data_IF_385545953182
#
_entry.id   IF_385545953182
#
_cell.length_a   1.000
_cell.length_b   1.000
_cell.length_c   1.000
_cell.angle_alpha   90.00
_cell.angle_beta   90.00
_cell.angle_gamma   90.00
#
_symmetry.space_group_name_H-M   'P 1'
#
loop_
_entity.id
_entity.type
_entity.pdbx_description
1 polymer ?
#
# COMPACT_ATOMS: atom_id res chain seq x y z
N UNK A 1 15.53 -9.67 -7.01
CA UNK A 1 14.69 -10.61 -7.60
C UNK A 1 13.37 -11.04 -6.57
N UNK A 2 13.53 -11.54 -5.52
CA UNK A 2 12.44 -12.03 -5.05
C UNK A 2 11.00 -10.87 -5.55
N UNK A 3 11.33 -9.67 -4.45
CA UNK A 3 10.07 -8.95 -4.79
C UNK A 3 9.64 -8.26 -5.96
N UNK A 4 10.15 -8.54 -7.01
CA UNK A 4 9.71 -8.27 -8.60
C UNK A 4 8.63 -9.56 -8.69
N UNK A 5 8.71 -10.73 -8.25
CA UNK A 5 8.04 -12.18 -8.24
C UNK A 5 7.08 -11.73 -7.27
N UNK A 6 7.05 -11.03 -6.18
CA UNK A 6 6.32 -10.91 -5.48
C UNK A 6 4.97 -9.67 -6.14
N UNK A 7 5.74 -9.08 -6.37
CA UNK A 7 4.67 -7.58 -7.40
C UNK A 7 4.08 -8.38 -8.53
N UNK A 8 4.62 -9.30 -9.44
CA UNK A 8 4.39 -9.62 -10.33
C UNK A 8 3.01 -10.63 -9.95
N UNK A 9 3.10 -11.49 -8.74
CA UNK A 9 2.18 -12.09 -8.67
C UNK A 9 1.15 -11.66 -7.85
N UNK A 10 1.12 -10.66 -7.00
CA UNK A 10 -0.02 -9.37 -6.45
C UNK A 10 -0.74 -8.51 -7.91
N UNK A 11 0.16 -8.22 -8.80
CA UNK A 11 -0.47 -7.83 -9.95
C UNK A 11 -1.12 -9.03 -10.54
N UNK A 12 -0.82 -9.90 -11.17
CA UNK A 12 -1.56 -11.34 -11.59
C UNK A 12 -3.12 -11.12 -10.44
N UNK A 13 -2.87 -11.24 -9.42
CA UNK A 13 -4.41 -11.66 -8.37
C UNK A 13 -4.74 -10.66 -8.63
N UNK A 14 -4.81 -9.49 -8.40
CA UNK A 14 -5.36 -8.03 -9.05
C UNK A 14 -6.10 -8.29 -10.09
N UNK A 15 -5.48 -8.39 -11.46
CA UNK A 15 -6.11 -8.85 -12.92
C UNK A 15 -6.84 -9.75 -12.96
N UNK A 16 -6.75 -11.05 -12.70
CA UNK A 16 -7.31 -11.94 -12.44
C UNK A 16 -9.19 -11.68 -11.65
N UNK A 17 -8.76 -10.95 -10.50
CA UNK A 17 -9.63 -10.24 -9.25
C UNK A 17 -10.37 -9.50 -10.29
N UNK A 18 -9.87 -8.28 -10.95
CA UNK A 18 -10.94 -7.47 -11.54
C UNK A 18 -11.10 -8.08 -13.11
N UNK A 19 -10.94 -8.93 -13.87
CA UNK A 19 -11.19 -9.96 -14.81
C UNK A 19 -12.40 -10.25 -14.21
N UNK A 20 -12.63 -11.23 -13.21
CA UNK A 20 -14.08 -12.02 -12.82
C UNK A 20 -14.84 -11.06 -12.17
N UNK A 21 -14.75 -10.40 -11.51
CA UNK A 21 -15.26 -8.87 -11.04
C UNK A 21 -16.21 -8.36 -12.70
N UNK A 22 -15.73 -8.59 -13.89
CA UNK A 22 -15.73 -7.58 -14.92
C UNK A 22 -17.26 -8.63 -15.79
N UNK A 23 -17.06 -9.78 -15.77
CA UNK A 23 -17.55 -10.82 -15.87
C UNK A 23 -19.49 -10.81 -15.41
N UNK A 24 -19.69 -10.45 -14.08
CA UNK A 24 -20.76 -9.98 -13.13
C UNK A 24 -21.23 -8.75 -13.20
N UNK A 25 -20.34 -7.94 -13.75
CA UNK A 25 -21.01 -6.22 -13.62
C UNK A 25 -21.84 -5.24 -14.89
N UNK A 26 -22.85 -5.40 -14.70
CA UNK A 26 -23.28 -3.80 -15.45
C UNK A 26 -23.12 -2.80 -14.76
N UNK A 27 -21.95 -1.80 -15.76
CA UNK A 27 -21.17 -0.84 -15.13
C UNK A 27 -21.85 0.11 -14.04
N UNK A 28 -21.16 0.59 -13.27
CA UNK A 28 -21.28 1.94 -12.87
C UNK A 28 -20.53 1.73 -11.13
N UNK A 29 -19.93 1.42 -10.72
CA UNK A 29 -18.98 1.65 -9.77
C UNK A 29 -17.45 1.50 -9.78
N UNK A 30 -16.57 1.61 -10.65
CA UNK A 30 -15.26 1.34 -10.91
C UNK A 30 -14.28 1.49 -10.04
N UNK A 31 -14.30 2.54 -9.45
CA UNK A 31 -13.05 3.32 -8.93
C UNK A 31 -12.67 2.83 -7.46
N UNK A 32 -13.09 2.05 -6.75
CA UNK A 32 -12.98 2.01 -5.61
C UNK A 32 -13.27 0.44 -5.19
N UNK A 33 -13.44 -0.51 -6.00
CA UNK A 33 -12.83 -1.68 -5.74
C UNK A 33 -11.61 -2.42 -4.85
N UNK A 34 -11.67 -3.18 -4.05
CA UNK A 34 -10.52 -3.75 -3.78
C UNK A 34 -9.77 -4.68 -4.82
N UNK A 35 -9.90 -4.62 -5.85
CA UNK A 35 -9.58 -5.49 -7.03
C UNK A 35 -8.08 -4.41 -7.59
N UNK A 36 -8.97 -2.82 -7.63
CA UNK A 36 -8.27 -2.17 -8.32
C UNK A 36 -7.28 -1.22 -7.83
N UNK A 37 -6.93 -1.40 -6.74
CA UNK A 37 -5.87 -0.99 -5.61
C UNK A 37 -4.98 -1.59 -5.45
N UNK A 38 -5.04 -3.15 -5.65
CA UNK A 38 -4.24 -4.84 -5.59
C UNK A 38 -3.48 -4.11 -6.88
N UNK A 39 -4.41 -4.19 -7.74
CA UNK A 39 -4.03 -3.95 -9.89
C UNK A 39 -2.70 -2.50 -9.36
N UNK A 40 -3.14 -1.50 -8.68
CA UNK A 40 -1.86 0.02 -8.62
C UNK A 40 -1.05 -0.82 -7.73
N UNK A 41 -1.36 -1.34 -6.43
CA UNK A 41 -0.62 -1.32 -5.75
C UNK A 41 0.72 -2.45 -6.38
N UNK A 42 0.61 -3.27 -7.36
CA UNK A 42 1.50 -4.16 -7.66
C UNK A 42 2.35 -4.03 -8.74
N UNK A 43 1.18 -3.69 -9.72
CA UNK A 43 2.04 -2.18 -10.87
C UNK A 43 3.62 -1.36 -10.27
N UNK A 44 3.15 -0.49 -9.22
CA UNK A 44 4.14 0.07 -8.42
C UNK A 44 5.35 -1.07 -8.10
N UNK A 45 5.01 -1.68 -7.11
CA UNK A 45 5.86 -2.90 -6.74
C UNK A 45 6.80 -3.51 -7.97
N UNK A 46 5.82 -3.81 -8.59
CA UNK A 46 6.57 -4.61 -10.07
C UNK A 46 7.89 -3.48 -10.42
N UNK A 47 7.50 -2.10 -10.93
CA UNK A 47 8.31 -1.17 -11.45
C UNK A 47 9.12 -0.60 -10.24
N UNK A 48 8.97 -0.48 -9.10
CA UNK A 48 9.97 -0.03 -8.21
C UNK A 48 11.28 -1.28 -7.80
N UNK A 49 10.35 -2.82 -7.95
CA UNK A 49 11.51 -3.81 -7.79
C UNK A 49 12.56 -4.09 -9.14
N UNK A 50 12.01 -3.87 -10.53
CA UNK A 50 12.69 -3.63 -11.93
C UNK A 50 14.03 -3.45 -12.04
N UNK A 51 13.26 -1.37 -11.59
CA UNK A 51 14.66 -0.90 -11.29
C UNK A 51 15.45 -0.86 -10.36
N UNK A 52 15.12 -1.44 -9.42
CA UNK A 52 16.05 -1.92 -8.09
C UNK A 52 16.84 -2.89 -8.74
N UNK A 53 16.93 -3.82 -9.64
CA UNK A 53 17.52 -4.97 -9.59
C UNK A 53 17.81 -4.45 -10.64
N UNK A 54 17.70 -3.54 -12.00
CA UNK A 54 18.37 -3.12 -13.24
C UNK A 54 19.68 -2.23 -12.58
N UNK A 55 19.22 -1.15 -11.41
CA UNK A 55 20.17 -0.64 -10.90
C UNK A 55 21.25 -1.06 -10.16
N UNK A 56 21.43 -2.11 -9.46
CA UNK A 56 21.89 -2.97 -9.25
C UNK A 56 23.31 -3.63 -9.98
N UNK A 57 22.68 -4.41 -11.45
CA UNK A 57 23.21 -4.85 -12.40
C UNK A 57 23.92 -3.77 -13.12
N UNK A 58 23.84 -3.10 -13.82
CA UNK A 58 24.19 -1.54 -14.67
C UNK A 58 24.66 -1.36 -14.19
N UNK A 59 25.19 -1.13 -12.93
CA UNK A 59 25.97 0.04 -12.20
C UNK A 59 25.68 1.37 -12.42
N UNK A 60 24.50 1.56 -12.35
CA UNK A 60 24.23 2.99 -13.49
C UNK A 60 23.62 3.73 -12.29
N UNK A 61 24.37 4.94 -11.98
CA UNK A 61 24.46 5.64 -11.05
C UNK A 61 22.76 6.45 -11.31
N UNK A 62 22.32 6.91 -12.28
CA UNK A 62 21.10 7.74 -12.26
C UNK A 62 19.96 6.77 -12.25
N UNK A 63 19.65 5.51 -12.80
CA UNK A 63 18.86 4.95 -12.09
C UNK A 63 19.15 4.31 -10.95
N UNK A 64 19.83 3.84 -9.94
CA UNK A 64 20.26 4.38 -8.61
C UNK A 64 19.04 5.57 -8.02
N UNK A 65 19.61 6.39 -8.48
CA UNK A 65 18.97 7.76 -7.79
C UNK A 65 17.69 7.99 -8.01
N UNK A 66 17.40 7.24 -9.82
CA UNK A 66 15.29 7.50 -9.66
C UNK A 66 15.10 6.71 -8.57
N UNK A 67 15.38 4.98 -8.28
CA UNK A 67 15.30 4.36 -7.48
C UNK A 67 15.04 4.68 -5.79
N UNK A 68 16.19 5.52 -5.56
CA UNK A 68 16.40 5.87 -3.95
C UNK A 68 15.18 7.18 -3.79
N UNK A 69 14.86 8.06 -5.16
CA UNK A 69 13.77 9.01 -4.85
C UNK A 69 12.19 8.32 -4.85
N UNK A 70 12.17 7.16 -5.71
CA UNK A 70 11.34 6.76 -5.70
C UNK A 70 10.67 6.15 -4.55
N UNK A 71 11.52 5.73 -3.74
CA UNK A 71 11.41 4.96 -2.47
C UNK A 71 11.28 6.16 -1.58
N UNK A 72 11.50 7.32 -1.82
CA UNK A 72 12.04 8.26 -0.56
C UNK A 72 10.10 8.76 -0.61
N UNK A 73 9.81 9.02 -1.86
CA UNK A 73 8.28 9.83 -2.23
C UNK A 73 7.58 8.77 -1.60
N UNK A 74 7.66 7.39 -1.82
CA UNK A 74 6.63 6.57 -1.01
C UNK A 74 6.70 6.61 0.28
N UNK A 75 7.58 6.44 0.64
CA UNK A 75 7.86 6.22 2.37
C UNK A 75 7.41 7.86 2.80
N UNK A 76 7.73 8.60 2.32
CA UNK A 76 6.67 10.51 2.60
C UNK A 76 5.69 9.90 2.46
N UNK A 77 4.68 9.76 1.32
CA UNK A 77 3.22 9.71 1.22
C UNK A 77 3.11 8.82 2.10
N UNK A 78 3.56 7.48 2.91
CA UNK A 78 3.05 6.57 3.78
C UNK A 78 3.54 7.65 5.21
N UNK A 79 4.01 7.95 5.44
CA UNK A 79 4.13 8.45 6.61
C UNK A 79 3.60 9.79 6.88
N UNK A 80 2.86 10.71 5.72
CA UNK A 80 2.09 11.94 5.73
C UNK A 80 0.97 11.10 5.77
N UNK A 81 0.74 10.05 4.96
CA UNK A 81 -1.47 9.36 4.88
C UNK A 81 -1.22 8.74 6.00
N UNK A 82 -0.71 8.14 6.51
CA UNK A 82 -0.44 7.99 8.30
C UNK A 82 -0.84 8.79 9.68
N UNK A 83 -0.23 10.06 9.77
CA UNK A 83 -0.40 11.35 9.67
C UNK A 83 -2.19 11.83 9.81
N UNK A 84 -2.08 12.04 8.34
CA UNK A 84 -3.43 12.36 7.68
C UNK A 84 -4.74 11.70 8.87
N UNK A 85 -4.36 10.26 8.89
CA UNK A 85 -5.34 9.13 9.44
C UNK A 85 -5.71 9.39 10.30
N UNK A 86 -4.13 9.67 11.35
CA UNK A 86 -4.50 9.51 12.95
C UNK A 86 -4.84 10.88 12.82
N UNK A 87 -4.54 12.64 12.28
CA UNK A 87 -5.38 13.41 13.18
C UNK A 87 -6.87 13.77 12.19
N UNK A 88 -7.30 13.30 11.31
CA UNK A 88 -8.52 12.78 10.45
C UNK A 88 -9.43 12.07 10.63
N UNK A 89 -9.41 11.02 12.09
CA UNK A 89 -9.55 9.81 12.23
C UNK A 89 -11.22 9.30 12.15
N UNK A 90 -11.62 10.72 12.67
CA UNK A 90 -13.40 10.60 12.53
C UNK A 90 -13.67 10.60 10.97
N UNK A 91 -12.98 11.66 10.01
CA UNK A 91 -13.10 11.84 8.70
C UNK A 91 -13.23 10.25 7.89
N UNK A 92 -11.73 9.99 8.49
CA UNK A 92 -11.59 8.34 7.64
C UNK A 92 -12.59 7.27 8.17
N UNK A 93 -12.77 7.27 9.65
CA UNK A 93 -13.99 6.32 9.56
C UNK A 93 -15.02 6.78 8.84
N UNK A 94 -15.71 7.41 9.16
CA UNK A 94 -17.18 8.31 7.88
C UNK A 94 -16.63 8.05 6.78
N UNK A 95 -15.77 8.25 6.25
CA UNK A 95 -15.50 7.54 4.83
C UNK A 95 -15.55 6.58 4.23
N UNK A 96 -14.95 5.64 5.44
CA UNK A 96 -15.12 4.46 5.59
C UNK A 96 -16.36 3.62 5.34
N UNK A 97 -17.08 4.04 6.48
CA UNK A 97 -18.65 4.05 6.63
C UNK A 97 -18.93 4.04 5.85
N UNK A 98 -19.11 5.30 4.97
CA UNK A 98 -19.72 5.80 3.69
C UNK A 98 -19.72 4.27 2.83
N UNK A 99 -18.36 4.23 1.96
CA UNK A 99 -18.18 3.16 0.92
C UNK A 99 -18.53 2.11 1.82
N UNK A 100 -18.67 1.45 2.92
CA UNK A 100 -18.88 -0.03 3.47
C UNK A 100 -20.58 0.56 2.49
N UNK A 101 -21.65 1.32 3.38
CA UNK A 101 -23.12 1.75 2.90
C UNK A 101 -23.28 1.41 1.71
N UNK A 102 -22.17 2.25 0.51
CA UNK A 102 -22.52 1.58 -0.86
C UNK A 102 -22.14 0.01 -1.23
N UNK A 103 -21.47 -0.31 -0.22
CA UNK A 103 -21.27 -1.67 -0.45
C UNK A 103 -22.28 -2.78 -0.41
N UNK A 104 -22.75 -2.14 0.81
CA UNK A 104 -24.12 -2.58 1.33
C UNK A 104 -25.50 -3.03 0.38
N UNK A 105 -25.43 -1.98 -0.22
CA UNK A 105 -26.54 -1.83 -1.02
C UNK A 105 -26.21 -2.39 -2.27
N UNK A 106 -25.17 -3.12 -3.04
CA UNK A 106 -24.86 -4.08 -3.83
C UNK A 106 -24.42 -5.59 -3.04
N UNK A 107 -24.65 -5.66 -2.47
CA UNK A 107 -24.12 -7.31 -1.51
C UNK A 107 -24.06 -8.41 -1.92
N UNK A 108 -25.85 -8.41 -2.43
CA UNK A 108 -25.88 -9.81 -3.64
C UNK A 108 -25.52 -10.05 -4.84
N UNK A 109 -25.21 -8.23 -5.40
CA UNK A 109 -24.78 -7.97 -6.73
C UNK A 109 -22.92 -8.21 -6.82
N UNK A 110 -22.27 -7.54 -5.99
CA UNK A 110 -20.87 -7.90 -5.65
C UNK A 110 -20.11 -8.98 -4.93
N UNK A 111 -20.33 -10.07 -5.06
CA UNK A 111 -19.09 -11.19 -4.83
C UNK A 111 -18.15 -11.36 -3.80
N UNK A 112 -17.17 -10.43 -4.59
CA UNK A 112 -16.21 -9.86 -3.51
C UNK A 112 -16.19 -8.78 -2.49
N UNK A 113 -17.38 -8.11 -2.64
CA UNK A 113 -17.66 -7.42 -1.27
C UNK A 113 -18.55 -8.33 -0.50
N UNK A 114 -19.60 -9.00 -1.19
CA UNK A 114 -20.46 -9.93 -0.04
C UNK A 114 -18.93 -10.99 0.86
N UNK A 115 -18.16 -11.47 -0.05
CA UNK A 115 -17.22 -12.29 0.88
C UNK A 115 -16.24 -11.78 1.48
N UNK A 116 -16.03 -10.40 1.47
CA UNK A 116 -15.17 -9.91 2.28
C UNK A 116 -16.11 -9.49 3.76
N UNK A 117 -17.12 -8.85 3.47
CA UNK A 117 -18.22 -7.99 4.49
C UNK A 117 -18.52 -10.07 5.42
N UNK A 118 -19.10 -10.58 4.81
CA UNK A 118 -19.40 -11.96 5.01
C UNK A 118 -17.80 -12.30 6.13
N UNK A 119 -17.01 -12.66 5.93
CA UNK A 119 -15.54 -13.03 7.13
C UNK A 119 -15.26 -12.11 7.99
N UNK A 120 -15.58 -10.28 7.66
CA UNK A 120 -15.26 -9.77 8.98
C UNK A 120 -16.55 -9.75 9.27
N UNK A 121 -17.71 -9.99 9.38
CA UNK A 121 -18.72 -9.88 10.14
C UNK A 121 -18.83 -11.23 11.46
N UNK A 122 -18.24 -12.28 10.46
CA UNK A 122 -17.64 -13.41 11.57
C UNK A 122 -16.44 -13.36 12.14
N UNK A 123 -15.45 -12.79 11.54
CA UNK A 123 -14.35 -13.12 12.44
C UNK A 123 -14.37 -11.60 13.21
N UNK A 124 -14.49 -10.96 13.17
CA UNK A 124 -15.10 -9.72 14.21
C UNK A 124 -15.69 -9.41 15.34
N UNK A 125 -17.10 -10.34 14.81
CA UNK A 125 -18.55 -10.29 15.47
C UNK A 125 -19.19 -9.08 15.53
N UNK A 126 -19.55 -8.78 14.92
CA UNK A 126 -19.57 -7.13 14.20
C UNK A 126 -20.74 -7.22 12.91
N UNK A 127 -21.84 -6.49 12.83
CA UNK A 127 -22.78 -5.81 12.08
C UNK A 127 -22.86 -4.30 11.25
N UNK A 128 -22.56 -4.72 10.20
CA UNK A 128 -22.83 -3.48 9.37
C UNK A 128 -21.29 -2.61 9.76
N UNK A 129 -21.31 -1.60 8.84
CA UNK A 129 -20.10 -0.79 9.19
C UNK A 129 -20.53 0.19 9.96
N UNK A 130 -21.01 1.00 10.47
CA UNK A 130 -21.21 1.68 11.85
C UNK A 130 -22.35 1.19 12.79
N UNK A 131 -23.26 0.28 12.02
CA UNK A 131 -24.42 0.00 12.87
C UNK A 131 -24.88 -0.85 11.85
N UNK A 132 -25.77 -2.12 12.62
CA UNK A 132 -26.37 -3.31 11.80
C UNK A 132 -27.45 -2.24 11.50
N UNK A 133 -27.91 -1.45 11.76
CA UNK A 133 -29.07 -0.61 10.65
C UNK A 133 -28.81 -0.26 9.77
N UNK A 134 -27.62 -0.06 8.81
CA UNK A 134 -26.88 0.06 7.96
C UNK A 134 -27.50 -1.00 6.86
N UNK A 135 -27.87 -2.14 6.92
CA UNK A 135 -28.41 -2.80 6.18
C UNK A 135 -29.84 -2.48 5.99
N UNK A 136 -30.52 -1.33 6.52
CA UNK A 136 -31.67 -0.57 6.02
C UNK A 136 -31.35 -0.14 4.41
N UNK A 137 -30.10 0.28 4.12
CA UNK A 137 -29.97 0.50 2.78
C UNK A 137 -29.80 -0.25 1.52
N UNK A 138 -29.94 -1.56 1.88
CA UNK A 138 -29.86 -3.10 0.98
C UNK A 138 -31.48 -2.89 0.54
N UNK A 139 -31.90 -2.94 -0.73
CA UNK A 139 -33.01 -3.18 -1.15
C UNK A 139 -33.75 -4.52 -0.96
N UNK A 140 -33.01 -5.98 0.00
CA UNK A 140 -33.64 -6.91 0.18
C UNK A 140 -33.62 -6.83 1.82
N UNK A 141 -33.20 -6.10 2.33
CA UNK A 141 -33.02 -6.06 4.08
C UNK A 141 -33.86 -4.60 4.47
N UNK A 142 -34.17 -3.77 3.40
CA UNK A 142 -35.04 -2.30 4.03
C UNK A 142 -36.35 -2.84 4.58
N UNK A 143 -36.51 -2.40 5.51
CA UNK A 143 -38.20 -2.80 6.81
C UNK A 143 -39.23 -2.49 5.17
N UNK A 144 -39.43 -2.02 4.50
CA UNK A 144 -40.36 -1.81 3.31
C UNK A 144 -40.15 -2.96 1.79
N UNK A 145 -39.34 -3.71 1.89
CA UNK A 145 -38.49 -4.72 0.83
C UNK A 145 -39.56 -5.87 0.56
N UNK A 146 -40.15 -5.65 -0.16
CA UNK A 146 -40.67 -7.23 -0.36
C UNK A 146 -39.87 -8.64 -0.03
N UNK A 147 -40.75 -9.81 0.73
CA UNK A 147 -39.52 -11.03 1.06
C UNK A 147 -39.39 -11.28 2.23
N UNK A 148 -38.51 -12.63 2.88
CA UNK A 148 -38.11 -12.53 3.88
C UNK A 148 -37.21 -12.46 4.53
N UNK A 149 -36.32 -11.86 4.12
CA UNK A 149 -35.04 -10.74 4.38
C UNK A 149 -35.59 -9.42 4.85
N UNK A 150 -37.03 -9.28 4.42
CA UNK A 150 -36.72 -7.87 5.37
C UNK A 150 -36.77 -7.41 6.26
N UNK A 151 -36.33 -5.92 6.90
CA UNK A 151 -36.50 -5.30 8.06
C UNK A 151 -35.28 -6.21 9.11
N UNK A 152 -34.81 -7.10 8.56
CA UNK A 152 -33.50 -7.83 8.88
C UNK A 152 -32.06 -7.83 8.30
N UNK A 153 -30.91 -8.82 9.26
CA UNK A 153 -29.59 -8.49 8.50
C UNK A 153 -29.07 -10.20 7.84
N UNK A 154 -28.08 -9.91 7.45
CA UNK A 154 -27.20 -11.51 7.02
C UNK A 154 -26.89 -12.44 7.89
N UNK A 155 -27.14 -13.63 7.91
CA UNK A 155 -26.65 -14.27 8.78
C UNK A 155 -25.55 -14.46 9.87
N UNK A 156 -24.36 -13.48 8.78
CA UNK A 156 -23.29 -13.68 9.18
C UNK A 156 -23.24 -12.51 10.82
N UNK A 157 -24.17 -12.20 10.58
CA UNK A 157 -24.50 -10.70 11.74
C UNK A 157 -24.45 -11.91 13.16
N UNK A 158 -24.95 -12.91 12.84
CA UNK A 158 -25.70 -13.55 14.10
C UNK A 158 -24.25 -14.03 15.30
N UNK A 159 -24.94 -13.80 16.43
CA UNK A 159 -24.51 -14.48 17.55
C UNK A 159 -24.14 -16.14 17.11
N UNK A 160 -23.18 -16.61 17.35
CA UNK A 160 -23.16 -18.28 17.27
C UNK A 160 -23.58 -18.72 18.88
N UNK A 161 -24.70 -19.40 18.70
CA UNK A 161 -24.99 -20.60 20.17
C UNK A 161 -23.79 -21.53 19.91
N UNK A 162 -22.83 -22.15 21.10
CA UNK A 162 -22.62 -22.93 21.41
C UNK A 162 -22.57 -25.05 20.37
N UNK A 163 -23.99 -24.62 20.17
CA UNK A 163 -24.26 -25.41 18.92
C UNK A 163 -23.89 -25.70 17.75
N UNK A 164 -23.44 -26.19 16.94
CA UNK A 164 -23.10 -26.21 15.49
C UNK A 164 -24.19 -26.03 14.16
N UNK A 165 -25.10 -25.76 15.00
CA UNK A 165 -26.63 -25.68 14.58
C UNK A 165 -26.75 -24.03 13.97
N UNK A 166 -26.17 -23.27 12.51
CA UNK A 166 -26.24 -22.15 12.06
C UNK A 166 -27.83 -21.85 12.19
N UNK A 167 -28.89 -21.32 13.06
CA UNK A 167 -29.83 -20.43 12.17
C UNK A 167 -29.53 -19.55 11.39
N UNK A 168 -29.94 -19.68 10.32
CA UNK A 168 -29.87 -18.50 9.04
C UNK A 168 -30.66 -17.88 9.29
N UNK A 169 -31.64 -17.99 10.07
CA UNK A 169 -33.10 -16.62 10.29
C UNK A 169 -32.73 -16.29 11.22
N UNK A 170 -31.81 -15.93 11.89
CA UNK A 170 -31.87 -15.15 13.44
C UNK A 170 -31.59 -14.10 12.89
N UNK A 171 -31.46 -13.45 12.11
CA UNK A 171 -32.14 -11.95 11.24
C UNK A 171 -33.08 -11.28 11.19
N UNK A 172 -34.15 -11.88 11.10
CA UNK A 172 -35.18 -11.81 10.97
C UNK A 172 -36.15 -10.92 11.86
N UNK A 173 -35.95 -9.77 11.23
CA UNK A 173 -36.85 -8.53 11.80
C UNK A 173 -36.49 -7.88 13.10
N UNK A 174 -35.40 -8.24 13.16
CA UNK A 174 -34.10 -7.71 13.73
C UNK A 174 -34.17 -5.55 13.77
N UNK A 175 -34.15 -5.01 12.83
CA UNK A 175 -33.75 -3.96 12.42
C UNK A 175 -35.06 -2.93 13.34
N UNK A 176 -36.02 -3.66 13.31
CA UNK A 176 -37.32 -2.53 14.19
C UNK A 176 -37.35 -2.96 15.78
N UNK A 177 -36.00 -3.89 16.09
CA UNK A 177 -36.43 -4.40 17.32
C UNK A 177 -35.57 -3.24 18.16
N UNK A 178 -35.62 -2.94 19.55
CA UNK A 178 -34.83 -2.35 20.67
C UNK A 178 -33.70 -3.10 20.87
N UNK A 179 -32.39 -2.15 20.52
CA UNK A 179 -31.08 -3.04 20.29
C UNK A 179 -30.74 -3.56 21.45
N UNK A 180 -30.99 -3.18 23.09
CA UNK A 180 -31.14 -4.14 23.81
C UNK A 180 -31.50 -5.64 23.85
N UNK A 181 -32.61 -5.58 23.23
CA UNK A 181 -33.30 -7.23 22.87
C UNK A 181 -33.19 -8.04 21.94
N UNK A 182 -32.05 -7.27 20.97
CA UNK A 182 -31.49 -8.25 19.87
C UNK A 182 -30.03 -8.36 20.52
N UNK A 183 -29.15 -7.79 20.91
CA UNK A 183 -27.91 -7.74 21.39
C UNK A 183 -27.20 -9.12 22.01
N UNK A 184 -27.74 -10.33 21.73
CA UNK A 184 -27.53 -11.61 22.23
C UNK A 184 -28.31 -12.48 21.29
N UNK A 185 -28.77 -11.96 20.14
CA UNK A 185 -29.44 -12.68 19.01
C UNK A 185 -28.10 -12.34 17.78
N UNK A 186 -27.65 -11.13 17.87
CA UNK A 186 -27.23 -9.94 16.81
C UNK A 186 -25.95 -9.58 17.37
N UNK A 187 -24.55 -9.40 17.05
CA UNK A 187 -24.05 -8.19 17.43
C UNK A 187 -24.02 -7.24 16.39
N UNK A 188 -25.03 -6.39 17.78
CA UNK A 188 -25.31 -4.82 17.32
C UNK A 188 -24.46 -3.86 17.00
N UNK A 189 -22.98 -4.34 17.08
CA UNK A 189 -21.55 -3.34 17.31
C UNK A 189 -21.60 -3.43 15.60
N UNK A 190 -21.20 -2.39 15.14
CA UNK A 190 -20.91 -1.61 13.45
C UNK A 190 -18.90 -2.34 13.44
N UNK A 191 -18.79 -3.05 12.32
CA UNK A 191 -17.93 -3.62 12.06
C UNK A 191 -16.50 -2.63 11.59
N UNK A 192 -16.71 -1.18 11.36
CA UNK A 192 -15.65 -0.28 11.61
C UNK A 192 -14.80 -0.28 12.77
N UNK A 193 -15.52 -0.06 14.22
CA UNK A 193 -15.35 0.18 14.99
C UNK A 193 -14.89 -1.08 16.28
N UNK A 194 -15.78 -2.16 15.68
CA UNK A 194 -14.88 -3.60 16.03
C UNK A 194 -13.57 -4.26 15.55
N UNK A 195 -13.18 -3.71 14.11
CA UNK A 195 -11.84 -3.82 13.40
C UNK A 195 -10.81 -2.55 14.27
N UNK A 196 -11.03 -1.55 14.66
CA UNK A 196 -10.53 -0.47 14.97
C UNK A 196 -10.11 -0.97 16.64
N UNK A 197 -10.99 -1.78 17.30
CA UNK A 197 -10.21 -1.98 18.97
C UNK A 197 -9.73 -3.18 18.76
N UNK A 198 -9.70 -4.34 18.04
CA UNK A 198 -9.31 -5.06 17.73
C UNK A 198 -7.58 -5.18 16.92
N UNK A 199 -7.65 -3.83 16.21
CA UNK A 199 -6.12 -3.54 15.84
C UNK A 199 -5.41 -2.93 17.18
N UNK A 200 -6.31 -1.83 18.33
CA UNK A 200 -5.62 -1.55 19.16
C UNK A 200 -5.20 -2.64 20.27
N UNK A 201 -6.42 -3.97 20.09
CA UNK A 201 -5.88 -4.68 21.38
C UNK A 201 -4.77 -5.85 20.74
N UNK A 202 -4.65 -6.01 19.22
CA UNK A 202 -3.56 -6.55 18.89
C UNK A 202 -2.29 -5.41 18.43
N UNK A 203 -1.89 -4.35 19.28
CA UNK A 203 -0.75 -3.77 18.76
C UNK A 203 0.32 -4.46 18.00
N UNK A 204 0.44 -5.55 18.91
CA UNK A 204 1.83 -6.25 18.67
C UNK A 204 1.56 -6.89 16.56
N UNK A 205 0.56 -7.30 16.37
CA UNK A 205 0.55 -7.28 14.88
C UNK A 205 0.40 -5.84 14.24
N UNK A 206 -0.30 -4.92 14.65
CA UNK A 206 -0.12 -3.61 13.94
C UNK A 206 1.52 -3.25 13.90
N UNK A 207 1.95 -3.21 15.14
CA UNK A 207 3.42 -3.09 14.96
C UNK A 207 4.07 -3.90 13.72
N UNK A 208 4.45 -4.80 14.21
CA UNK A 208 4.69 -6.26 12.91
C UNK A 208 4.33 -5.67 11.74
N UNK A 209 3.23 -5.37 11.49
CA UNK A 209 2.56 -4.58 9.92
C UNK A 209 3.33 -3.09 9.82
N UNK A 210 3.48 -2.23 10.24
CA UNK A 210 3.79 -0.76 10.26
C UNK A 210 5.30 -0.99 9.83
N UNK A 211 6.28 -2.03 10.51
CA UNK A 211 7.91 -2.37 11.13
C UNK A 211 7.56 -3.00 9.41
N UNK A 212 7.20 -3.47 9.08
CA UNK A 212 7.70 -4.28 7.98
C UNK A 212 6.89 -3.48 6.43
N UNK A 213 6.37 -2.75 6.35
CA UNK A 213 5.94 -1.50 5.13
C UNK A 213 7.39 -0.89 5.24
N UNK A 214 7.50 0.12 6.65
CA UNK A 214 8.64 1.18 6.83
C UNK A 214 10.16 1.04 6.77
N UNK A 215 10.14 -0.18 7.35
CA UNK A 215 12.07 -0.79 7.42
C UNK A 215 12.41 -1.17 6.67
N UNK A 216 12.22 -1.36 5.43
CA UNK A 216 12.68 -2.10 4.29
C UNK A 216 12.84 -1.09 3.42
N UNK A 217 11.96 0.16 3.19
CA UNK A 217 11.46 1.30 2.28
C UNK A 217 12.69 2.48 3.29
N UNK A 218 12.95 2.77 4.34
CA UNK A 218 13.81 3.19 5.14
C UNK A 218 15.36 2.59 5.05
N UNK A 219 15.57 1.22 4.81
CA UNK A 219 16.58 0.46 4.41
C UNK A 219 17.09 0.96 3.57
N UNK A 220 16.11 0.68 2.15
CA UNK A 220 16.71 0.89 0.90
C UNK A 220 16.97 1.77 0.58
N UNK A 221 16.50 3.35 1.11
CA UNK A 221 16.92 4.81 0.79
C UNK A 221 18.11 4.66 1.35
N UNK A 222 18.25 3.93 2.64
CA UNK A 222 19.61 4.32 3.22
C UNK A 222 20.65 3.85 2.70
N UNK A 223 20.54 2.71 2.14
CA UNK A 223 21.66 1.79 1.33
C UNK A 223 22.16 2.52 0.10
N UNK A 224 21.05 2.94 -0.86
CA UNK A 224 20.58 3.80 -1.67
C UNK A 224 22.05 4.92 -1.65
N UNK A 225 21.26 5.94 -0.52
CA UNK A 225 22.20 6.79 -0.32
C UNK A 225 23.52 6.63 0.12
N UNK A 226 24.07 5.79 0.43
CA UNK A 226 25.33 5.36 1.18
C UNK A 226 25.98 4.38 -0.12
N UNK A 227 25.71 3.92 -0.74
CA UNK A 227 26.65 3.19 -2.38
C UNK A 227 26.28 4.61 -3.31
N UNK A 228 25.52 5.66 -3.04
CA UNK A 228 25.24 6.47 -4.04
C UNK A 228 26.74 7.71 -3.46
N UNK A 229 26.54 8.22 -2.42
CA UNK A 229 27.73 9.20 -1.90
C UNK A 229 29.19 8.24 -1.99
N UNK A 230 29.48 7.05 -1.71
CA UNK A 230 30.51 6.15 -1.90
C UNK A 230 31.13 6.15 -3.10
N UNK A 231 30.07 6.38 -4.32
CA UNK A 231 30.67 6.27 -6.35
C UNK A 231 31.09 7.64 -6.47
N UNK A 232 30.15 8.56 -5.94
CA UNK A 232 30.26 9.74 -6.30
C UNK A 232 31.85 10.60 -5.55
N UNK A 233 32.08 9.71 -4.67
CA UNK A 233 34.10 10.20 -3.86
C UNK A 233 34.47 9.77 -4.48
N UNK A 234 34.59 8.39 -4.77
CA UNK A 234 35.34 7.68 -5.99
C UNK A 234 35.64 8.43 -6.96
N UNK A 235 34.99 8.57 -7.43
CA UNK A 235 34.88 9.57 -8.99
C UNK A 235 35.49 10.97 -9.21
N UNK A 236 35.43 11.71 -7.53
CA UNK A 236 35.50 12.86 -7.22
C UNK A 236 37.20 12.36 -7.16
N UNK A 237 37.45 11.81 -6.48
CA UNK A 237 39.19 11.40 -6.26
C UNK A 237 40.22 11.08 -7.40
N UNK A 238 38.93 10.43 -7.93
CA UNK A 238 39.82 9.48 -9.57
C UNK A 238 39.89 11.01 -10.86
N UNK A 239 39.03 12.02 -10.82
CA UNK A 239 39.23 13.45 -11.30
C UNK A 239 40.33 14.18 -10.80
N UNK A 240 40.34 14.32 -9.30
CA UNK A 240 41.29 15.04 -8.73
C UNK A 240 43.05 14.79 -8.83
N UNK A 241 42.97 13.44 -8.91
CA UNK A 241 44.27 12.56 -9.56
C UNK A 241 44.22 13.30 -11.02
N UNK A 242 43.32 12.88 -12.14
CA UNK A 242 43.97 13.08 -13.30
C UNK A 242 44.04 14.47 -13.65
N UNK A 243 43.39 15.48 -12.73
CA UNK A 243 43.64 16.84 -12.65
C UNK A 243 44.96 17.61 -12.08
N UNK A 244 45.49 16.85 -11.26
CA UNK A 244 46.91 16.66 -10.74
C UNK A 244 47.97 15.98 -11.67
N UNK A 245 47.66 15.05 -12.62
CA UNK A 245 48.47 14.91 -13.35
C UNK A 245 48.74 15.71 -15.07
N UNK A 246 47.46 16.50 -14.74
CA UNK A 246 47.52 17.36 -16.37
C UNK A 246 48.20 18.44 -15.82
N UNK A 247 48.42 19.06 -14.89
CA UNK A 247 48.73 20.38 -13.89
C UNK A 247 50.56 20.14 -13.75
N UNK A 248 50.87 18.64 -13.47
CA UNK A 248 52.09 18.65 -13.19
C UNK A 248 52.78 18.43 -14.78
N UNK A 249 52.16 17.51 -15.89
CA UNK A 249 52.79 17.81 -17.08
C UNK A 249 52.25 18.70 -18.22
N UNK A 250 51.27 20.15 -17.72
CA UNK A 250 51.56 21.08 -18.15
C UNK A 250 52.71 21.89 -17.68
N UNK A 251 53.29 22.02 -16.72
CA UNK A 251 54.27 22.27 -15.86
C UNK A 251 55.73 21.81 -16.60
N UNK A 252 55.69 20.87 -16.55
CA UNK A 252 56.93 20.02 -17.26
C UNK A 252 57.01 20.92 -18.48
N UNK A 253 55.98 21.03 -19.44
CA UNK A 253 56.21 21.44 -20.62
C UNK A 253 56.73 22.85 -20.84
N UNK A 254 56.06 23.66 -20.02
CA UNK A 254 56.69 24.94 -19.60
C UNK A 254 58.14 25.17 -18.89
N UNK A 255 58.18 24.73 -18.28
CA UNK A 255 60.11 24.32 -17.72
C UNK A 255 60.48 24.03 -18.92
N UNK A 256 60.52 22.66 -19.86
CA UNK A 256 60.97 22.58 -21.31
C UNK A 256 61.12 23.89 -22.31
N UNK A 257 59.87 24.24 -22.30
CA UNK A 257 60.40 25.41 -23.62
C UNK A 257 60.79 26.79 -22.99
N UNK A 258 60.91 26.48 -21.78
CA UNK A 258 62.06 27.90 -21.12
C UNK A 258 63.62 27.32 -20.89
N UNK A 259 63.55 25.97 -21.34
CA UNK A 259 64.98 25.88 -21.23
C UNK A 259 65.70 25.71 -23.24
N UNK A 260 65.23 26.77 -23.93
CA UNK A 260 66.11 27.40 -25.47
C UNK A 260 66.80 28.14 -24.92
N UNK A 261 68.30 27.80 -25.54
CA UNK A 261 69.52 28.64 -25.85
C UNK A 261 70.64 28.91 -24.81
N UNK A 262 71.35 27.82 -24.37
CA UNK A 262 72.85 28.31 -24.31
C UNK A 262 73.52 27.84 -25.26
N UNK A 263 73.45 29.10 -25.89
CA UNK A 263 74.64 29.46 -26.80
C UNK A 263 76.31 28.99 -26.47
N UNK A 264 76.71 28.08 -26.49
CA UNK A 264 78.01 27.81 -26.44
C UNK A 264 78.90 28.65 -27.70
N UNK A 265 79.83 29.66 -27.37
CA UNK A 265 80.43 30.35 -28.56
C UNK A 265 81.76 29.76 -28.84
N UNK A 266 81.47 29.36 -29.91
CA UNK A 266 83.22 28.72 -30.34
C UNK A 266 85.18 29.83 -30.19
N UNK A 267 85.36 30.10 -29.62
CA UNK A 267 86.90 30.34 -29.55
C UNK A 267 87.70 30.46 -30.78
N UNK A 268 88.01 31.58 -31.55
CA UNK A 268 88.12 31.87 -32.98
C UNK A 268 89.58 32.71 -32.65
N UNK A 269 90.92 32.26 -32.11
CA UNK A 269 92.03 32.56 -32.73
C UNK A 269 93.57 32.23 -32.06
#
# INVERSE_FOLDING_TARGET
MRFQLIGAFVLAVGIYAEVERQKYKTLESAFLAPAIILILLGIVMFFVSFMGVLASLRDNLCLLQAFMYILGICLLIELIGGVVALIFRNHTIDFLNENIRRGIQNYYDDLDFKNIMDFVQKEFKCCGGEDYKDWTKNPYHDCSAPGPLACGVPYTCCVRNKTDIINTMCGYKTIDKERLSIQHVIYVRGCTNAVLIWFVDNYSIMAGVLLGILLPQFLGVLLSLLYITRVEDIIAEHKLSADASVAFQEQSEVERAGTGCCMCYPGKQ
#
